data_IF_988738735279
#
_entry.id   IF_988738735279
#
_cell.length_a   1.000
_cell.length_b   1.000
_cell.length_c   1.000
_cell.angle_alpha   90.00
_cell.angle_beta   90.00
_cell.angle_gamma   90.00
#
_symmetry.space_group_name_H-M   'P 1'
#
loop_
_entity.id
_entity.type
_entity.pdbx_description
1 polymer ?
#
# COMPACT_ATOMS: atom_id res chain seq x y z
N UNK A 1 -11.22 16.14 8.78
CA UNK A 1 -10.51 15.13 8.33
C UNK A 1 -10.08 14.92 7.23
N UNK A 2 -9.03 14.63 6.56
CA UNK A 2 -8.26 14.01 5.25
C UNK A 2 -8.59 12.74 5.03
N UNK A 3 -8.95 12.88 3.70
CA UNK A 3 -9.45 11.16 3.33
C UNK A 3 -8.27 10.41 3.26
N UNK A 4 -7.26 10.75 4.25
CA UNK A 4 -6.39 9.51 4.63
C UNK A 4 -6.37 9.07 5.96
N UNK A 5 -7.28 9.47 6.74
CA UNK A 5 -7.31 9.14 8.15
C UNK A 5 -8.51 7.81 8.11
N UNK A 6 -9.29 7.63 6.86
CA UNK A 6 -10.08 6.77 6.79
C UNK A 6 -9.43 5.40 6.16
N UNK A 7 -8.43 4.94 6.68
CA UNK A 7 -7.61 3.77 6.14
C UNK A 7 -7.36 3.00 7.01
N UNK A 8 -8.41 1.52 6.48
CA UNK A 8 -8.23 0.17 7.40
C UNK A 8 -6.70 -0.39 7.11
N UNK A 9 -6.82 -1.73 7.73
CA UNK A 9 -5.64 -2.62 7.80
C UNK A 9 -4.35 -1.71 8.45
N UNK A 10 -3.18 -1.77 8.09
CA UNK A 10 -2.04 -1.00 8.55
C UNK A 10 -2.04 0.32 9.27
N UNK A 11 -1.89 0.76 10.51
CA UNK A 11 -1.60 2.11 11.24
C UNK A 11 -0.58 2.83 10.39
N UNK A 12 -0.41 3.56 10.47
CA UNK A 12 1.21 4.18 10.00
C UNK A 12 2.28 3.84 10.89
N UNK A 13 1.85 4.03 12.22
CA UNK A 13 2.54 3.61 12.97
C UNK A 13 2.84 2.14 13.23
N UNK A 14 2.47 0.62 12.50
CA UNK A 14 2.23 -0.42 12.52
C UNK A 14 3.89 -0.73 12.75
N UNK A 15 3.96 -2.12 14.01
CA UNK A 15 5.18 -2.58 14.01
C UNK A 15 5.86 -3.46 12.55
N UNK A 16 4.85 -3.62 11.42
CA UNK A 16 4.60 -4.45 10.42
C UNK A 16 5.91 -3.61 9.12
N UNK A 17 5.96 -2.34 9.71
CA UNK A 17 7.30 -1.01 9.14
C UNK A 17 8.37 -1.66 9.19
N UNK A 18 9.01 -1.90 10.53
CA UNK A 18 10.16 -2.56 11.12
C UNK A 18 10.68 -4.00 11.28
N UNK A 19 9.75 -4.69 10.04
CA UNK A 19 10.11 -5.77 9.53
C UNK A 19 11.42 -6.41 8.52
N UNK A 20 12.20 -6.86 8.96
CA UNK A 20 13.50 -6.81 8.20
C UNK A 20 12.88 -7.31 6.22
N UNK A 21 11.89 -7.97 6.08
CA UNK A 21 11.49 -7.95 4.86
C UNK A 21 10.74 -6.97 4.12
N UNK A 22 10.41 -5.96 5.08
CA UNK A 22 9.37 -4.87 4.43
C UNK A 22 10.20 -3.56 3.67
N UNK A 23 9.93 -3.54 2.25
CA UNK A 23 10.35 -2.47 1.31
C UNK A 23 9.45 -1.70 0.90
N UNK A 24 8.03 -2.01 1.07
CA UNK A 24 7.17 -0.86 0.31
C UNK A 24 6.02 -0.90 1.61
N UNK A 25 5.19 0.61 1.27
CA UNK A 25 4.25 0.81 1.97
C UNK A 25 3.10 1.21 0.81
N UNK A 26 1.96 0.80 0.89
CA UNK A 26 0.96 1.68 -0.57
C UNK A 26 -0.46 1.85 0.59
N UNK A 27 -1.33 2.69 -0.40
CA UNK A 27 -2.30 2.52 0.18
C UNK A 27 -2.91 2.18 -1.32
N UNK A 28 -4.30 1.53 -1.27
CA UNK A 28 -5.09 1.04 -1.83
C UNK A 28 -6.36 1.19 -2.11
N UNK A 29 -7.15 1.04 -3.14
CA UNK A 29 -8.43 0.61 -3.16
C UNK A 29 -8.90 -0.76 -3.41
N UNK A 30 -9.77 -1.85 -3.14
CA UNK A 30 -10.36 -2.75 -3.09
C UNK A 30 -11.38 -2.38 -4.18
N UNK A 31 -11.61 -2.86 -5.30
CA UNK A 31 -12.54 -2.54 -6.76
C UNK A 31 -12.92 -4.04 -7.13
N UNK A 32 -12.77 -5.53 -6.51
CA UNK A 32 -13.52 -6.43 -6.87
C UNK A 32 -13.36 -7.74 -5.37
N UNK A 33 -14.64 -8.34 -5.31
CA UNK A 33 -14.77 -9.08 -4.20
C UNK A 33 -13.68 -10.46 -4.68
N UNK A 34 -13.14 -10.26 -5.60
CA UNK A 34 -12.23 -11.70 -6.08
C UNK A 34 -10.84 -10.79 -5.44
N UNK A 35 -10.49 -9.93 -4.87
CA UNK A 35 -9.20 -9.28 -4.18
C UNK A 35 -8.93 -9.89 -3.19
N UNK A 36 -7.93 -10.85 -3.27
CA UNK A 36 -7.39 -11.67 -2.33
C UNK A 36 -7.04 -10.88 -0.32
N UNK A 37 -7.39 -9.63 -0.43
CA UNK A 37 -7.70 -9.15 0.52
C UNK A 37 -8.42 -7.75 0.47
N UNK A 38 -8.73 -7.69 1.61
CA UNK A 38 -9.76 -6.45 2.11
C UNK A 38 -10.95 -6.82 0.84
N UNK A 39 -12.40 -5.83 1.93
CA UNK A 39 -13.44 -6.33 0.86
C UNK A 39 -14.12 -5.26 0.04
N UNK A 40 -14.61 -5.13 -0.95
CA UNK A 40 -14.86 -4.13 -2.01
C UNK A 40 -15.53 -2.81 -1.28
N UNK A 41 -14.89 -2.29 -2.27
CA UNK A 41 -14.92 -0.81 -1.42
C UNK A 41 -13.72 -0.14 -0.30
N UNK A 42 -13.33 -0.60 0.16
CA UNK A 42 -12.53 -0.75 1.19
C UNK A 42 -11.29 0.50 0.60
N UNK A 43 -10.50 1.22 1.34
CA UNK A 43 -9.36 1.82 1.14
C UNK A 43 -8.27 1.14 2.17
N UNK A 44 -7.34 0.71 2.05
CA UNK A 44 -6.26 -0.19 2.69
C UNK A 44 -4.98 0.25 2.65
N UNK A 45 -3.91 0.07 3.85
CA UNK A 45 -2.61 0.74 3.72
C UNK A 45 -1.70 -0.83 4.43
N UNK A 46 -1.21 -1.11 3.70
CA UNK A 46 0.30 -2.32 3.93
C UNK A 46 1.39 -2.20 3.69
N UNK A 47 2.00 -3.02 4.70
CA UNK A 47 3.79 -2.68 4.51
C UNK A 47 4.04 -4.02 3.99
N UNK A 48 4.77 -4.01 3.43
CA UNK A 48 5.14 -5.26 1.89
C UNK A 48 6.87 -5.55 1.85
N UNK A 49 7.17 -6.67 1.68
CA UNK A 49 8.09 -7.38 1.28
C UNK A 49 7.68 -6.73 -0.60
N UNK A 50 9.48 -7.07 -0.89
CA UNK A 50 9.40 -6.90 -2.56
C UNK A 50 8.30 -7.96 -3.28
N UNK A 51 7.81 -9.02 -3.00
CA UNK A 51 7.14 -10.23 -3.34
C UNK A 51 6.01 -9.65 -2.78
N UNK A 52 5.63 -9.36 -1.66
CA UNK A 52 4.19 -9.01 -1.30
C UNK A 52 4.16 -7.69 -2.72
N UNK A 53 4.69 -6.78 -2.88
CA UNK A 53 4.68 -5.91 -3.66
C UNK A 53 4.02 -6.24 -5.16
N UNK A 54 4.87 -7.13 -5.69
CA UNK A 54 4.77 -7.46 -6.74
C UNK A 54 3.71 -7.92 -7.28
N UNK A 55 3.36 -8.88 -5.88
CA UNK A 55 1.61 -9.42 -6.28
C UNK A 55 0.82 -8.54 -5.92
N UNK A 56 0.84 -7.41 -5.06
CA UNK A 56 -0.36 -6.16 -5.21
C UNK A 56 -0.39 -5.52 -6.45
N UNK A 57 0.68 -5.40 -6.88
CA UNK A 57 0.91 -5.19 -8.76
C UNK A 57 0.10 -5.59 -9.74
N UNK A 58 0.45 -7.48 -9.74
CA UNK A 58 -0.47 -8.28 -10.36
C UNK A 58 -1.84 -8.19 -9.71
N UNK A 59 -1.84 -7.71 -8.77
CA UNK A 59 -3.81 -7.62 -8.34
C UNK A 59 -4.45 -6.72 -9.30
N UNK A 60 -3.43 -5.30 -8.93
CA UNK A 60 -3.62 -4.28 -9.80
C UNK A 60 -4.28 -4.58 -11.30
N UNK A 61 -2.93 -5.25 -12.08
CA UNK A 61 -3.34 -5.85 -13.10
C UNK A 61 -4.43 -6.42 -13.68
N UNK A 62 -4.58 -7.20 -12.70
CA UNK A 62 -6.17 -8.09 -13.04
C UNK A 62 -7.29 -7.03 -12.48
N UNK A 63 -7.01 -5.89 -12.25
CA UNK A 63 -8.41 -5.27 -11.79
C UNK A 63 -8.96 -5.30 -10.56
N UNK A 64 -8.08 -5.90 -9.74
CA UNK A 64 -8.75 -6.18 -8.45
C UNK A 64 -8.73 -5.64 -7.34
N UNK A 65 -7.61 -4.50 -7.52
CA UNK A 65 -7.47 -3.24 -6.33
C UNK A 65 -6.89 -1.82 -7.50
N UNK A 66 -6.77 -1.09 -6.85
CA UNK A 66 -5.87 0.00 -7.51
C UNK A 66 -5.22 0.91 -6.51
N UNK A 67 -3.93 0.77 -6.64
CA UNK A 67 -2.57 1.17 -5.70
C UNK A 67 -3.15 2.82 -5.97
N UNK A 68 -3.36 3.66 -5.26
CA UNK A 68 -3.12 5.51 -4.62
C UNK A 68 -1.94 5.46 -4.38
N UNK A 69 -1.39 5.46 -3.43
CA UNK A 69 0.19 5.80 -2.87
C UNK A 69 1.21 4.89 -2.53
N UNK A 70 2.45 4.77 -2.97
CA UNK A 70 3.21 4.06 -2.79
C UNK A 70 4.61 5.21 -2.09
N UNK A 71 4.96 4.00 -0.78
CA UNK A 71 6.25 4.80 -0.17
C UNK A 71 7.22 3.58 -0.14
N UNK A 72 8.52 4.11 -0.63
CA UNK A 72 9.60 2.74 0.03
C UNK A 72 9.53 3.23 1.62
N UNK A 73 10.52 2.08 2.06
CA UNK A 73 10.67 1.67 3.36
C UNK A 73 11.73 1.39 3.82
N UNK A 74 12.66 1.95 4.68
CA UNK A 74 14.14 1.27 4.86
C UNK A 74 13.83 1.62 6.41
N UNK A 75 14.27 0.34 7.60
CA UNK A 75 14.39 0.14 8.71
C UNK A 75 12.80 0.78 9.54
N UNK A 76 12.26 0.96 8.70
CA UNK A 76 11.15 1.20 9.00
C UNK A 76 10.65 3.12 8.91
N UNK A 77 11.51 3.34 8.28
CA UNK A 77 11.57 4.77 7.53
C UNK A 77 10.85 5.16 6.36
N UNK A 78 9.73 5.38 6.37
CA UNK A 78 8.41 5.68 5.10
C UNK A 78 9.13 7.05 4.28
N UNK A 79 9.72 6.80 2.97
CA UNK A 79 10.44 7.57 2.23
C UNK A 79 9.08 7.62 0.92
N UNK A 80 8.38 8.83 0.66
CA UNK A 80 7.47 8.85 -0.20
C UNK A 80 8.20 9.19 -1.56
N UNK A 81 7.71 8.55 -2.66
CA UNK A 81 7.96 8.48 -3.66
C UNK A 81 7.80 10.07 -4.29
N UNK A 82 9.49 10.04 -4.70
CA UNK A 82 9.71 11.32 -5.62
C UNK A 82 9.02 12.22 -6.70
N UNK A 83 7.91 12.98 -6.85
CA UNK A 83 7.68 13.50 -7.48
C UNK A 83 8.44 14.24 -8.78
N UNK A 84 8.13 13.42 -9.85
CA UNK A 84 9.58 14.54 -10.53
C UNK A 84 8.79 15.97 -10.86
N UNK A 85 9.86 16.90 -10.92
CA UNK A 85 9.55 18.13 -11.25
C UNK A 85 9.92 18.25 -12.35
N UNK A 86 7.97 18.32 -13.02
CA UNK A 86 7.87 18.96 -14.50
C UNK A 86 8.46 20.35 -14.50
N UNK A 87 9.59 20.64 -15.42
CA UNK A 87 10.21 21.80 -15.86
C UNK A 87 9.24 21.67 -17.38
#
# INVERSE_FOLDING_TARGET
MNADDFVGGHSILALERFMDETRHMIIFDVLSWKSPVGEKGERLRLFLSDVGYAKAQASERRGEIKIRKHAAVIEGHILPDRKKRRH
#
